data_IF_838060364614
#
_entry.id   IF_838060364614
#
_cell.length_a   1.000
_cell.length_b   1.000
_cell.length_c   1.000
_cell.angle_alpha   90.00
_cell.angle_beta   90.00
_cell.angle_gamma   90.00
#
_symmetry.space_group_name_H-M   'P 1'
#
loop_
_entity.id
_entity.type
_entity.pdbx_description
1 polymer ?
#
# COMPACT_ATOMS: atom_id res chain seq x y z
N UNK A 1 10.99 21.03 2.96
CA UNK A 1 10.90 20.99 4.56
C UNK A 1 8.89 21.26 4.73
N UNK A 2 8.78 22.27 3.76
CA UNK A 2 7.06 22.95 3.72
C UNK A 2 6.04 21.88 3.22
N UNK A 3 6.88 21.56 1.96
CA UNK A 3 5.48 20.11 1.94
C UNK A 3 5.63 19.01 2.98
N UNK A 4 6.85 18.59 3.72
CA UNK A 4 6.20 18.12 4.87
C UNK A 4 5.38 18.19 5.84
N UNK A 5 5.47 19.26 6.24
CA UNK A 5 4.66 20.09 7.40
C UNK A 5 3.16 20.36 6.57
N UNK A 6 2.90 20.99 5.32
CA UNK A 6 1.31 20.57 5.01
C UNK A 6 0.81 19.23 4.53
N UNK A 7 1.74 18.17 4.52
CA UNK A 7 1.43 16.59 4.27
C UNK A 7 0.77 16.23 5.52
N UNK A 8 1.70 16.82 7.00
CA UNK A 8 1.34 16.14 8.30
C UNK A 8 0.35 16.97 8.70
N UNK A 9 -0.25 18.51 8.59
CA UNK A 9 -0.87 19.35 8.86
C UNK A 9 -2.81 18.53 8.62
N UNK A 10 -2.64 18.39 6.63
CA UNK A 10 -3.60 18.08 5.89
C UNK A 10 -4.21 16.16 6.53
N UNK A 11 -3.13 15.42 7.00
CA UNK A 11 -3.54 14.07 7.42
C UNK A 11 -3.96 14.60 9.10
N UNK A 12 -3.16 15.34 9.47
CA UNK A 12 -3.80 15.79 11.17
C UNK A 12 -5.23 16.53 11.46
N UNK A 13 -5.57 17.33 10.26
CA UNK A 13 -6.73 17.77 10.18
C UNK A 13 -7.96 16.68 9.73
N UNK A 14 -7.51 15.70 9.46
CA UNK A 14 -8.52 14.62 8.93
C UNK A 14 -8.72 13.40 10.16
N UNK A 15 -7.76 13.49 11.48
CA UNK A 15 -7.32 12.82 12.01
C UNK A 15 -6.97 11.13 12.10
N UNK A 16 -5.13 11.37 10.82
CA UNK A 16 -4.78 10.30 10.58
C UNK A 16 -3.60 10.53 10.77
N UNK A 17 -2.85 9.81 11.18
CA UNK A 17 -1.27 9.83 11.55
C UNK A 17 -0.39 10.02 10.64
N UNK A 18 0.71 10.67 10.11
CA UNK A 18 1.79 10.37 9.09
C UNK A 18 2.64 9.84 9.79
N UNK A 19 3.00 9.23 8.70
CA UNK A 19 4.55 8.53 9.22
C UNK A 19 5.38 8.52 7.86
N UNK A 20 7.04 9.00 8.15
CA UNK A 20 7.74 9.46 7.40
C UNK A 20 8.71 8.04 7.50
N UNK A 21 9.25 7.58 6.07
CA UNK A 21 9.93 6.29 5.56
C UNK A 21 11.36 6.44 6.06
N UNK A 22 11.94 6.01 7.05
CA UNK A 22 13.58 6.38 6.75
C UNK A 22 13.94 4.86 6.89
N UNK A 23 13.79 4.19 6.29
CA UNK A 23 13.99 2.52 6.55
C UNK A 23 14.83 1.84 5.73
N UNK A 24 15.80 2.67 5.04
CA UNK A 24 16.97 2.24 4.01
C UNK A 24 18.42 2.25 5.04
N UNK A 25 18.92 1.14 4.36
CA UNK A 25 20.27 1.20 4.83
C UNK A 25 21.20 2.75 4.94
N UNK A 26 21.58 3.06 6.00
CA UNK A 26 22.45 4.42 6.08
C UNK A 26 24.00 4.36 6.19
N UNK A 27 25.07 4.80 5.17
CA UNK A 27 26.25 4.39 5.41
C UNK A 27 26.49 5.48 6.42
N UNK A 28 27.85 5.82 6.96
CA UNK A 28 28.66 6.58 7.35
C UNK A 28 28.43 7.92 6.89
N UNK A 29 28.36 8.10 5.90
CA UNK A 29 28.42 9.42 4.67
C UNK A 29 27.06 10.04 5.14
N UNK A 30 25.85 9.17 5.50
CA UNK A 30 24.81 9.88 4.96
C UNK A 30 24.28 10.01 6.97
N UNK A 31 24.92 10.13 7.49
CA UNK A 31 24.41 10.08 8.67
C UNK A 31 24.07 11.52 9.01
N UNK A 32 25.04 12.40 8.56
CA UNK A 32 24.75 14.31 8.40
C UNK A 32 23.28 14.37 8.11
N UNK A 33 22.83 14.10 6.63
CA UNK A 33 21.69 13.86 6.03
C UNK A 33 20.26 13.00 6.81
N UNK A 34 20.75 12.23 7.24
CA UNK A 34 19.60 11.34 7.70
C UNK A 34 18.91 11.97 9.23
N UNK A 35 20.07 12.80 9.86
CA UNK A 35 19.82 13.64 11.65
C UNK A 35 18.65 14.69 10.61
N UNK A 36 19.37 15.05 9.99
CA UNK A 36 18.51 16.42 9.36
C UNK A 36 16.92 16.23 8.93
N UNK A 37 17.06 15.09 8.23
CA UNK A 37 15.37 14.21 8.05
C UNK A 37 14.70 13.87 8.70
N UNK A 38 15.35 13.53 9.62
CA UNK A 38 14.34 13.41 11.19
C UNK A 38 14.20 14.53 11.84
N UNK A 39 15.09 15.15 11.93
CA UNK A 39 14.57 16.74 12.56
C UNK A 39 13.97 17.60 12.09
N UNK A 40 13.73 17.18 10.76
CA UNK A 40 12.38 18.16 9.69
C UNK A 40 10.84 17.07 10.19
N UNK A 41 11.17 16.31 10.07
CA UNK A 41 10.18 15.41 10.45
C UNK A 41 9.64 15.59 11.58
N UNK A 42 9.92 15.62 12.94
CA UNK A 42 10.32 16.16 14.14
C UNK A 42 9.24 17.53 14.22
N UNK A 43 9.75 18.51 13.54
CA UNK A 43 9.58 20.03 12.80
C UNK A 43 8.30 20.01 12.35
N UNK A 44 7.67 19.01 11.71
CA UNK A 44 6.53 18.88 11.19
C UNK A 44 5.47 18.40 11.77
N UNK A 45 5.89 17.42 12.57
CA UNK A 45 4.74 17.07 13.48
C UNK A 45 4.46 15.76 12.91
N UNK A 46 5.25 14.65 12.51
CA UNK A 46 5.22 13.52 11.96
C UNK A 46 5.00 12.79 12.65
N UNK A 47 3.79 11.82 12.96
CA UNK A 47 3.68 10.87 14.35
C UNK A 47 4.69 9.89 14.43
N UNK A 48 4.96 9.38 13.32
CA UNK A 48 6.58 8.34 13.61
C UNK A 48 7.01 8.30 12.57
N UNK A 49 8.42 7.58 12.60
CA UNK A 49 9.53 7.78 11.82
C UNK A 49 9.75 5.58 11.38
N UNK A 50 9.25 5.19 10.59
CA UNK A 50 9.56 4.00 10.05
C UNK A 50 10.80 3.72 9.81
N UNK A 51 11.95 2.61 10.97
CA UNK A 51 12.85 2.51 10.64
C UNK A 51 13.49 1.28 10.67
N UNK A 52 15.01 0.74 9.51
CA UNK A 52 15.28 -0.65 9.51
C UNK A 52 16.73 -0.13 10.23
N UNK A 53 17.33 0.87 10.15
CA UNK A 53 18.71 1.31 10.66
C UNK A 53 18.96 1.49 11.70
N UNK A 54 19.88 1.01 12.96
CA UNK A 54 20.18 1.01 14.30
C UNK A 54 20.74 2.93 14.39
N UNK A 55 20.90 3.37 13.48
CA UNK A 55 21.78 4.94 13.68
C UNK A 55 20.47 6.02 13.50
N UNK A 56 19.00 5.58 12.79
CA UNK A 56 17.77 6.02 12.56
C UNK A 56 17.35 6.04 13.98
N UNK A 57 16.71 4.89 14.62
CA UNK A 57 16.24 4.38 16.22
C UNK A 57 16.86 4.91 17.34
N UNK A 58 18.33 5.25 16.88
CA UNK A 58 19.19 5.89 18.43
C UNK A 58 18.84 7.18 18.29
N UNK A 59 19.13 7.96 17.16
CA UNK A 59 18.70 8.98 16.84
C UNK A 59 16.79 9.59 17.08
N UNK A 60 16.33 8.67 16.82
CA UNK A 60 14.84 9.45 17.13
C UNK A 60 14.83 8.75 18.56
N UNK A 61 14.83 7.77 19.07
CA UNK A 61 15.12 7.72 20.94
C UNK A 61 15.90 8.97 21.29
N UNK A 62 16.98 9.21 20.99
CA UNK A 62 17.72 10.86 21.37
C UNK A 62 16.71 11.94 21.33
N UNK A 63 16.07 12.30 20.49
CA UNK A 63 15.05 13.78 20.37
C UNK A 63 13.98 13.61 20.59
N UNK A 64 13.04 12.03 21.16
CA UNK A 64 11.61 11.87 21.83
C UNK A 64 11.06 11.62 20.37
N UNK A 65 11.57 11.08 19.06
CA UNK A 65 10.34 10.85 17.52
C UNK A 65 10.16 9.58 17.69
N UNK A 66 8.84 9.28 18.11
CA UNK A 66 8.30 8.24 17.58
C UNK A 66 8.93 7.14 16.80
N UNK A 67 9.16 5.74 16.64
CA UNK A 67 9.89 4.83 15.71
C UNK A 67 8.68 3.45 15.62
N UNK A 68 8.50 3.48 14.09
CA UNK A 68 7.78 2.08 13.95
C UNK A 68 8.76 1.18 13.34
N UNK A 69 9.19 0.06 13.60
CA UNK A 69 10.08 -0.70 13.15
C UNK A 69 10.05 -1.43 11.47
N UNK A 70 10.32 -1.12 10.77
CA UNK A 70 9.76 -1.96 9.09
C UNK A 70 10.37 -3.24 9.40
N UNK A 71 9.21 -3.73 8.28
CA UNK A 71 9.27 -5.34 7.70
C UNK A 71 10.91 -5.48 7.45
N UNK A 72 11.39 -4.66 7.03
CA UNK A 72 13.10 -5.34 6.81
C UNK A 72 13.94 -5.60 7.66
N UNK A 73 13.28 -5.54 9.04
CA UNK A 73 13.99 -6.04 10.25
C UNK A 73 14.16 -7.67 10.15
N UNK A 74 12.84 -7.96 9.26
CA UNK A 74 12.71 -9.73 9.41
C UNK A 74 12.36 -10.12 10.83
N UNK A 75 11.83 -9.20 11.91
CA UNK A 75 11.80 -9.97 13.19
C UNK A 75 10.52 -11.27 12.95
N UNK A 76 10.91 -12.30 13.60
CA UNK A 76 9.88 -13.66 13.18
C UNK A 76 10.18 -14.59 14.69
N UNK A 77 10.12 -14.28 15.73
CA UNK A 77 10.84 -14.82 16.90
C UNK A 77 10.58 -13.77 18.27
N UNK A 78 10.24 -13.93 19.38
CA UNK A 78 9.93 -13.11 21.19
C UNK A 78 11.70 -12.26 21.36
N UNK A 79 12.80 -13.45 21.02
CA UNK A 79 13.90 -12.82 21.58
C UNK A 79 14.26 -11.25 20.81
N UNK A 80 13.91 -11.51 18.93
CA UNK A 80 14.40 -10.42 18.24
C UNK A 80 13.33 -8.73 18.71
N UNK A 81 12.02 -9.56 18.77
CA UNK A 81 11.09 -8.22 19.00
C UNK A 81 11.46 -8.25 20.52
N UNK A 82 11.86 -8.44 21.72
CA UNK A 82 12.42 -8.31 22.59
C UNK A 82 13.33 -6.90 22.63
N UNK A 83 14.47 -7.21 21.58
CA UNK A 83 15.67 -6.63 21.51
C UNK A 83 14.81 -4.84 20.92
N UNK A 84 14.43 -4.85 19.94
CA UNK A 84 13.40 -4.14 19.35
C UNK A 84 12.47 -3.38 20.08
N UNK A 85 11.91 -3.65 20.99
CA UNK A 85 10.74 -2.99 22.03
C UNK A 85 11.70 -2.00 22.55
N UNK A 86 12.69 -2.13 22.60
CA UNK A 86 13.64 -0.51 23.32
C UNK A 86 13.25 0.64 22.40
N UNK A 87 12.93 0.48 21.33
CA UNK A 87 13.05 1.63 20.29
C UNK A 87 11.55 1.72 19.51
N UNK A 88 10.74 0.83 19.71
CA UNK A 88 9.04 1.16 19.32
C UNK A 88 7.95 0.32 19.77
N UNK A 89 7.16 0.91 19.32
CA UNK A 89 5.95 1.04 20.40
C UNK A 89 5.19 -0.11 19.39
N UNK A 90 5.57 -0.17 18.36
CA UNK A 90 4.98 -0.95 17.07
C UNK A 90 5.97 -1.74 16.21
N UNK A 91 5.88 -3.21 16.10
CA UNK A 91 6.50 -3.84 15.60
C UNK A 91 6.63 -4.76 14.16
N UNK A 92 6.88 -4.26 13.37
CA UNK A 92 6.69 -4.95 11.84
C UNK A 92 7.14 -6.50 11.88
N UNK A 93 6.37 -7.70 12.36
CA UNK A 93 6.55 -8.75 12.11
C UNK A 93 7.12 -9.58 10.38
N UNK A 94 8.05 -10.47 10.39
CA UNK A 94 8.03 -10.86 9.43
C UNK A 94 6.94 -11.76 8.83
N UNK A 95 6.79 -11.26 6.99
CA UNK A 95 5.88 -11.84 6.34
C UNK A 95 5.54 -13.62 5.89
N UNK A 96 6.92 -14.15 6.34
CA UNK A 96 6.85 -15.83 6.41
C UNK A 96 6.23 -16.10 7.49
N UNK A 97 6.26 -15.62 8.25
CA UNK A 97 5.20 -16.31 9.48
C UNK A 97 4.16 -16.79 9.34
N UNK A 98 3.51 -17.65 9.81
CA UNK A 98 2.13 -18.24 9.96
C UNK A 98 1.57 -17.40 10.73
N UNK A 99 -0.16 -17.47 11.11
CA UNK A 99 -0.67 -16.99 11.74
C UNK A 99 -0.93 -17.60 13.42
N UNK A 100 -0.20 -18.99 13.68
CA UNK A 100 -0.14 -19.80 14.95
C UNK A 100 1.07 -18.88 15.43
N UNK A 101 2.54 -19.02 14.83
CA UNK A 101 3.89 -18.57 15.09
C UNK A 101 3.27 -16.90 15.63
N UNK A 102 2.67 -16.20 14.59
CA UNK A 102 1.99 -14.65 15.28
C UNK A 102 1.49 -14.94 17.04
N UNK A 103 0.20 -15.84 16.91
CA UNK A 103 -0.40 -15.92 18.05
C UNK A 103 0.61 -16.22 19.58
N UNK A 104 1.73 -16.99 18.86
CA UNK A 104 2.35 -17.79 20.33
C UNK A 104 3.68 -16.53 20.64
N UNK A 105 4.01 -15.36 19.34
CA UNK A 105 4.71 -14.34 19.90
C UNK A 105 3.47 -13.26 20.39
N UNK A 106 2.59 -12.92 20.53
CA UNK A 106 1.80 -12.23 21.22
C UNK A 106 1.20 -12.55 22.35
N UNK A 107 1.21 -14.23 22.81
CA UNK A 107 0.83 -14.73 23.86
C UNK A 107 2.48 -14.30 24.76
N UNK A 108 3.33 -14.62 24.33
CA UNK A 108 4.32 -14.04 25.31
C UNK A 108 4.35 -12.68 25.77
N UNK A 109 3.84 -12.03 24.25
CA UNK A 109 4.17 -10.25 24.41
C UNK A 109 3.16 -10.25 25.57
N UNK A 110 2.20 -10.23 25.79
CA UNK A 110 1.55 -10.42 27.11
C UNK A 110 1.74 -10.96 28.29
N UNK A 111 2.29 -12.52 28.43
CA UNK A 111 2.87 -12.69 29.38
C UNK A 111 4.05 -12.35 29.97
N UNK A 112 4.97 -12.15 28.96
CA UNK A 112 6.11 -10.88 29.81
C UNK A 112 5.45 -9.65 29.91
N UNK A 113 4.94 -9.20 29.64
CA UNK A 113 4.67 -7.87 29.58
C UNK A 113 5.62 -7.01 28.92
N UNK A 114 5.58 -7.37 27.79
CA UNK A 114 6.97 -6.64 26.57
C UNK A 114 6.23 -5.25 26.60
N UNK A 115 6.72 -4.12 26.53
CA UNK A 115 6.24 -3.05 26.63
C UNK A 115 7.47 -2.01 25.60
N UNK A 116 6.81 -1.02 24.91
CA UNK A 116 7.69 -0.13 24.40
C UNK A 116 8.04 0.96 24.91
N UNK A 117 8.60 1.98 24.16
CA UNK A 117 8.89 3.08 25.13
C UNK A 117 8.13 4.12 25.44
N UNK A 118 7.28 4.03 24.70
CA UNK A 118 5.84 4.44 25.39
C UNK A 118 5.03 3.30 26.60
N UNK A 119 5.82 2.79 27.26
CA UNK A 119 4.99 1.96 28.43
C UNK A 119 4.06 1.04 28.56
N UNK A 120 3.36 0.98 26.99
CA UNK A 120 2.57 0.23 26.67
C UNK A 120 2.96 -1.22 25.68
N UNK A 121 2.47 -2.13 25.84
CA UNK A 121 2.79 -3.23 25.49
C UNK A 121 2.62 -3.23 23.96
N UNK A 122 3.83 -3.63 23.18
CA UNK A 122 3.96 -3.47 22.13
C UNK A 122 2.96 -4.17 21.13
N UNK A 123 2.41 -3.64 20.11
CA UNK A 123 1.59 -3.87 19.05
C UNK A 123 2.10 -4.56 17.61
N UNK A 124 1.68 -5.82 17.41
CA UNK A 124 2.05 -6.29 16.11
C UNK A 124 1.51 -5.61 14.90
N UNK A 125 2.28 -5.73 13.98
CA UNK A 125 1.66 -4.89 12.95
C UNK A 125 2.29 -5.90 11.60
N UNK A 126 1.15 -6.34 10.98
CA UNK A 126 1.74 -7.18 9.41
C UNK A 126 0.87 -6.67 8.78
N UNK A 127 1.35 -6.98 7.24
CA UNK A 127 0.85 -6.98 5.88
C UNK A 127 -0.20 -7.50 6.18
N UNK A 128 -1.57 -6.81 5.31
CA UNK A 128 -2.58 -7.06 5.16
C UNK A 128 -3.11 -6.73 3.68
N UNK A 129 -2.46 -6.39 2.77
CA UNK A 129 -3.25 -6.18 1.31
C UNK A 129 -1.49 -6.09 0.40
N UNK A 130 -1.49 -6.15 -0.73
CA UNK A 130 -0.82 -5.91 -1.71
C UNK A 130 0.49 -6.33 -2.19
N UNK A 131 1.83 -6.11 -3.13
CA UNK A 131 2.60 -6.63 -3.54
C UNK A 131 3.27 -7.44 -2.48
N UNK A 132 3.50 -8.89 -2.85
CA UNK A 132 4.60 -9.47 -1.78
C UNK A 132 6.36 -9.14 -2.54
N UNK A 133 7.58 -9.05 -1.72
CA UNK A 133 8.61 -9.60 -2.61
C UNK A 133 8.94 -10.88 -2.48
N UNK A 134 9.56 -11.58 -3.69
CA UNK A 134 9.88 -12.43 -3.56
C UNK A 134 11.42 -12.88 -2.95
N UNK A 135 11.98 -12.00 -2.33
CA UNK A 135 13.09 -12.05 -1.37
C UNK A 135 12.48 -11.35 -0.08
N UNK A 136 13.68 -12.09 0.62
CA UNK A 136 13.17 -11.92 2.36
C UNK A 136 13.70 -9.98 2.28
N UNK A 137 12.48 -9.25 3.43
CA UNK A 137 12.28 -8.02 2.93
C UNK A 137 13.90 -7.16 3.30
N UNK A 138 14.23 -6.43 2.12
CA UNK A 138 15.78 -5.36 2.17
C UNK A 138 16.81 -6.60 1.74
N UNK A 139 16.81 -7.63 1.42
CA UNK A 139 17.59 -8.65 1.11
C UNK A 139 17.54 -8.89 0.21
N UNK A 140 17.00 -8.39 -1.25
CA UNK A 140 17.43 -8.53 -2.67
C UNK A 140 18.49 -7.62 -3.46
N UNK A 141 19.04 -8.53 -4.21
CA UNK A 141 20.70 -8.15 -4.82
C UNK A 141 19.89 -7.83 -6.40
N UNK A 142 18.63 -8.45 -6.85
CA UNK A 142 18.65 -8.19 -8.21
C UNK A 142 18.76 -6.63 -9.00
N UNK A 143 18.05 -5.44 -8.02
CA UNK A 143 18.26 -4.16 -8.88
C UNK A 143 19.42 -3.79 -8.46
N UNK A 144 20.83 -4.47 -7.68
CA UNK A 144 21.98 -3.91 -7.94
C UNK A 144 22.80 -4.59 -8.98
N UNK A 145 22.38 -5.76 -8.99
CA UNK A 145 23.31 -6.48 -10.11
C UNK A 145 22.62 -6.10 -11.43
N UNK A 146 21.95 -5.46 -11.40
CA UNK A 146 21.40 -5.18 -12.62
C UNK A 146 21.83 -3.27 -13.46
N UNK A 147 21.87 -2.80 -12.13
CA UNK A 147 21.23 -1.43 -12.68
C UNK A 147 22.33 -0.37 -11.21
N UNK A 148 23.37 -1.15 -10.19
CA UNK A 148 24.15 -0.85 -9.63
C UNK A 148 23.68 -0.14 -8.60
N UNK A 149 22.41 -0.04 -8.26
CA UNK A 149 21.40 0.79 -7.39
C UNK A 149 20.68 -0.36 -6.15
N UNK A 150 21.05 -0.40 -5.36
CA UNK A 150 20.85 -1.55 -4.55
C UNK A 150 19.21 -1.10 -3.69
N UNK A 151 18.11 -2.39 -3.61
CA UNK A 151 17.27 -2.10 -3.24
C UNK A 151 16.90 -1.91 -1.73
N UNK A 152 17.59 -2.29 -0.91
CA UNK A 152 18.22 -1.89 0.43
C UNK A 152 18.46 -0.74 -0.04
N UNK A 153 18.59 0.17 -0.45
CA UNK A 153 19.11 1.56 -0.56
C UNK A 153 17.76 2.52 -1.14
N UNK A 154 16.56 2.08 -1.23
CA UNK A 154 15.22 2.45 -1.69
C UNK A 154 15.50 2.55 -3.29
N UNK A 155 16.39 1.52 -3.93
CA UNK A 155 16.18 1.63 -5.60
C UNK A 155 16.03 0.59 -5.95
N UNK A 156 14.39 -0.08 -5.63
CA UNK A 156 14.09 -1.45 -5.94
C UNK A 156 13.34 -1.13 -7.29
N UNK A 157 14.23 -1.61 -8.31
CA UNK A 157 13.74 -1.53 -9.92
C UNK A 157 12.57 -2.69 -10.51
N UNK A 158 12.34 -3.08 -9.68
CA UNK A 158 10.98 -4.79 -9.68
C UNK A 158 11.75 -5.61 -11.13
N UNK A 159 12.83 -5.41 -11.51
CA UNK A 159 13.64 -6.33 -11.96
C UNK A 159 12.66 -8.05 -11.87
N UNK A 160 12.70 -8.26 -10.87
CA UNK A 160 11.61 -9.66 -10.50
C UNK A 160 10.81 -9.90 -11.32
N UNK A 161 9.92 -8.87 -11.43
CA UNK A 161 8.65 -8.44 -12.57
C UNK A 161 8.53 -8.59 -13.91
N UNK A 162 9.72 -8.81 -14.68
CA UNK A 162 10.25 -9.70 -16.32
C UNK A 162 10.40 -10.69 -16.34
N UNK A 163 9.98 -10.81 -17.75
CA UNK A 163 10.46 -12.42 -18.28
C UNK A 163 11.52 -12.33 -18.27
N UNK A 164 12.01 -13.61 -18.18
CA UNK A 164 13.23 -14.21 -18.18
C UNK A 164 13.45 -15.28 -19.13
N UNK A 165 14.58 -15.51 -19.75
CA UNK A 165 14.96 -17.16 -20.59
C UNK A 165 15.92 -17.32 -19.41
N UNK A 166 16.25 -18.76 -18.86
CA UNK A 166 17.42 -19.39 -18.29
C UNK A 166 17.86 -20.62 -19.26
N UNK A 167 19.31 -20.54 -19.76
CA UNK A 167 19.90 -21.55 -20.16
C UNK A 167 20.94 -22.29 -19.60
N UNK A 168 20.50 -23.63 -19.50
CA UNK A 168 21.44 -24.34 -19.10
C UNK A 168 23.04 -24.42 -19.64
N UNK A 169 23.89 -23.82 -19.23
CA UNK A 169 25.37 -23.60 -19.53
C UNK A 169 25.76 -25.09 -19.59
N UNK A 170 25.62 -26.26 -19.67
CA UNK A 170 26.30 -27.41 -19.70
C UNK A 170 25.86 -28.15 -21.30
N UNK A 171 24.12 -28.27 -20.80
CA UNK A 171 23.21 -29.00 -22.23
C UNK A 171 23.14 -27.79 -23.31
N UNK A 172 22.68 -26.87 -23.15
CA UNK A 172 22.58 -25.64 -23.85
C UNK A 172 20.95 -25.51 -24.12
N UNK A 173 20.20 -26.34 -23.22
CA UNK A 173 18.67 -26.22 -22.82
C UNK A 173 18.28 -25.12 -22.50
N UNK A 174 17.27 -24.29 -23.47
CA UNK A 174 16.90 -23.30 -22.78
C UNK A 174 15.34 -23.09 -22.33
N UNK A 175 15.02 -22.83 -21.05
CA UNK A 175 13.64 -22.88 -20.03
C UNK A 175 13.42 -21.15 -20.54
N UNK A 176 12.21 -20.58 -21.22
CA UNK A 176 11.39 -19.57 -21.35
C UNK A 176 10.68 -19.36 -19.88
N UNK A 177 11.62 -18.24 -19.16
CA UNK A 177 10.51 -17.97 -17.60
C UNK A 177 10.00 -16.91 -17.69
N UNK A 178 8.77 -16.69 -17.76
CA UNK A 178 7.79 -15.44 -17.86
C UNK A 178 7.72 -14.87 -16.49
N UNK A 179 6.84 -14.09 -16.32
CA UNK A 179 6.50 -13.52 -14.96
C UNK A 179 5.79 -14.65 -13.60
N UNK A 180 5.50 -15.61 -14.50
CA UNK A 180 4.27 -16.42 -13.94
C UNK A 180 4.71 -17.85 -13.07
N UNK A 181 6.05 -17.75 -13.28
CA UNK A 181 6.61 -18.80 -12.59
C UNK A 181 8.09 -19.12 -11.19
N UNK A 182 8.45 -17.95 -11.43
CA UNK A 182 9.31 -18.10 -10.08
C UNK A 182 9.99 -16.45 -9.51
N UNK A 183 10.05 -15.13 -9.99
CA UNK A 183 10.30 -13.65 -9.62
C UNK A 183 8.97 -13.29 -9.44
N UNK A 184 8.00 -13.36 -9.26
CA UNK A 184 6.36 -12.65 -9.62
C UNK A 184 6.01 -13.10 -9.13
N UNK A 185 5.60 -13.31 -7.33
CA UNK A 185 4.94 -13.39 -6.52
C UNK A 185 2.97 -12.93 -7.28
N UNK A 186 1.93 -13.53 -6.64
CA UNK A 186 0.83 -12.60 -6.47
C UNK A 186 1.17 -11.76 -5.71
N UNK A 187 0.11 -11.09 -5.28
CA UNK A 187 -0.18 -10.17 -4.16
C UNK A 187 -1.00 -10.86 -2.93
N UNK A 188 -0.18 -10.45 -2.10
CA UNK A 188 -1.62 -10.91 -0.93
C UNK A 188 -2.40 -10.39 -1.00
N UNK A 189 -3.89 -10.90 -0.05
CA UNK A 189 -4.94 -10.33 -0.13
C UNK A 189 -5.25 -11.42 1.30
N UNK A 190 -6.00 -10.84 2.48
CA UNK A 190 -6.44 -11.09 3.79
C UNK A 190 -7.50 -10.97 4.65
N UNK A 191 -8.38 -10.10 3.16
CA UNK A 191 -9.73 -9.66 3.81
C UNK A 191 -10.58 -10.82 4.13
N UNK A 192 -10.34 -11.76 3.77
CA UNK A 192 -10.90 -13.36 3.91
C UNK A 192 -11.02 -13.74 5.68
N UNK A 193 -10.27 -13.75 6.00
CA UNK A 193 -9.73 -14.52 7.04
C UNK A 193 -8.77 -13.33 7.92
N UNK A 194 -9.47 -12.10 8.08
CA UNK A 194 -8.99 -10.97 8.83
C UNK A 194 -8.90 -11.21 9.89
N UNK A 195 -9.98 -11.52 10.57
CA UNK A 195 -10.44 -12.21 12.17
C UNK A 195 -9.75 -12.88 12.50
N UNK A 196 -9.03 -14.23 11.41
CA UNK A 196 -7.71 -14.51 12.44
C UNK A 196 -6.65 -14.15 12.43
N UNK A 197 -6.57 -12.68 12.11
CA UNK A 197 -4.91 -12.08 12.59
C UNK A 197 -5.34 -11.05 13.23
N UNK A 198 -6.81 -10.50 13.46
CA UNK A 198 -7.00 -9.96 15.09
C UNK A 198 -6.82 -10.91 15.89
N UNK A 199 -7.53 -12.24 15.67
CA UNK A 199 -7.45 -13.33 16.84
C UNK A 199 -6.08 -13.56 17.29
N UNK A 200 -4.95 -13.50 16.22
CA UNK A 200 -3.65 -13.92 16.64
C UNK A 200 -2.69 -12.42 17.09
N UNK A 201 -3.58 -11.38 17.10
CA UNK A 201 -3.16 -10.20 18.38
C UNK A 201 -2.34 -9.24 17.11
N UNK A 202 -3.00 -9.38 16.06
CA UNK A 202 -2.07 -8.19 15.37
C UNK A 202 -3.26 -6.97 15.47
N UNK A 203 -2.53 -6.11 15.33
CA UNK A 203 -3.61 -4.89 15.87
C UNK A 203 -2.78 -3.40 14.82
N UNK A 204 -2.09 -3.58 14.04
CA UNK A 204 -1.54 -3.00 13.13
C UNK A 204 -1.51 -3.40 11.70
N UNK A 205 -2.46 -3.29 10.56
CA UNK A 205 -2.96 -3.59 9.28
C UNK A 205 -1.98 -2.77 8.40
N UNK A 206 -1.20 -3.64 7.77
CA UNK A 206 -0.42 -2.92 6.77
C UNK A 206 -0.70 -3.13 5.27
N UNK A 207 -0.84 -1.79 4.51
CA UNK A 207 -1.16 -2.26 2.96
C UNK A 207 -0.13 -1.69 2.34
N UNK A 208 0.25 -2.30 1.26
CA UNK A 208 1.27 -1.98 0.27
C UNK A 208 0.82 -1.11 -1.26
N UNK A 209 0.82 0.17 -1.16
CA UNK A 209 0.17 1.04 -2.16
C UNK A 209 1.02 1.49 -2.78
N UNK A 210 2.63 1.93 -2.49
CA UNK A 210 3.77 2.16 -3.21
C UNK A 210 3.33 2.14 -4.65
N UNK A 211 3.49 3.44 -5.47
CA UNK A 211 3.75 3.57 -6.93
C UNK A 211 1.99 3.00 -7.51
N UNK A 212 0.92 3.01 -6.12
CA UNK A 212 -0.59 2.76 -6.61
C UNK A 212 -1.19 4.29 -7.15
N UNK A 213 -2.36 4.08 -7.54
CA UNK A 213 -3.56 5.20 -7.96
C UNK A 213 -3.98 5.38 -6.77
N UNK A 214 -4.51 6.70 -6.61
CA UNK A 214 -5.67 7.17 -4.98
C UNK A 214 -6.69 6.25 -5.22
N UNK A 215 -7.31 5.77 -6.51
CA UNK A 215 -8.28 4.48 -6.00
C UNK A 215 -7.78 3.60 -6.11
N UNK A 216 -6.82 2.89 -6.19
CA UNK A 216 -6.40 1.80 -5.36
C UNK A 216 -6.51 1.96 -3.71
N UNK A 217 -5.65 3.03 -3.81
CA UNK A 217 -6.01 3.15 -2.17
C UNK A 217 -7.31 3.63 -1.43
N UNK A 218 -7.91 4.39 -2.04
CA UNK A 218 -9.38 4.34 -1.24
C UNK A 218 -10.17 2.97 -0.86
N UNK A 219 -9.82 2.45 -2.64
CA UNK A 219 -11.26 0.76 -2.41
C UNK A 219 -10.35 -0.26 -1.34
N UNK A 220 -9.18 0.19 -1.32
CA UNK A 220 -8.19 -1.21 -0.70
C UNK A 220 -8.49 -0.85 0.83
N UNK A 221 -8.48 0.37 1.35
CA UNK A 221 -8.64 0.95 2.72
C UNK A 221 -9.94 0.75 2.71
N UNK A 222 -10.65 1.51 1.83
CA UNK A 222 -12.22 1.11 2.65
C UNK A 222 -12.77 -0.36 2.72
N UNK A 223 -12.37 -1.52 2.02
CA UNK A 223 -12.63 -2.87 2.28
C UNK A 223 -12.47 -3.02 3.58
N UNK A 224 -10.94 -3.11 3.96
CA UNK A 224 -10.29 -3.32 4.99
C UNK A 224 -10.94 -3.19 6.24
N UNK A 225 -11.09 -1.62 6.57
CA UNK A 225 -12.04 -1.02 7.53
C UNK A 225 -13.86 -1.54 7.79
N UNK A 226 -14.40 -1.67 6.23
CA UNK A 226 -15.33 -2.09 6.50
C UNK A 226 -15.37 -3.71 6.96
N UNK A 227 -13.76 -4.50 7.17
CA UNK A 227 -14.05 -5.83 7.38
C UNK A 227 -13.44 -5.77 8.16
N UNK A 228 -12.97 -5.15 8.98
CA UNK A 228 -12.04 -5.20 10.14
C UNK A 228 -13.41 -4.89 11.27
N UNK A 229 -14.56 -3.82 11.24
CA UNK A 229 -15.56 -2.86 11.75
C UNK A 229 -16.65 -4.26 11.80
N UNK A 230 -16.65 -4.78 10.29
CA UNK A 230 -17.60 -6.36 10.43
C UNK A 230 -17.51 -7.06 11.25
N UNK A 231 -15.95 -7.69 12.18
CA UNK A 231 -15.24 -8.50 12.94
C UNK A 231 -15.92 -8.10 14.28
N UNK A 232 -15.61 -6.81 14.14
CA UNK A 232 -15.68 -6.53 15.78
C UNK A 232 -17.46 -6.42 15.71
N UNK A 233 -18.20 -5.86 15.46
CA UNK A 233 -19.67 -5.98 15.12
C UNK A 233 -20.07 -7.58 14.94
N UNK A 234 -19.45 -8.56 15.16
CA UNK A 234 -19.96 -9.78 14.80
C UNK A 234 -20.94 -10.01 13.19
N UNK A 235 -20.53 -9.19 12.28
CA UNK A 235 -21.44 -9.32 11.08
C UNK A 235 -20.63 -10.21 10.21
N UNK A 236 -19.42 -10.62 10.05
CA UNK A 236 -18.54 -10.72 9.17
C UNK A 236 -18.80 -12.33 8.70
N UNK A 237 -19.46 -11.88 7.46
CA UNK A 237 -20.11 -12.75 6.77
C UNK A 237 -19.70 -13.45 5.52
N UNK A 238 -19.91 -14.36 4.63
CA UNK A 238 -19.52 -15.42 3.37
C UNK A 238 -19.72 -13.99 2.59
N UNK A 239 -20.87 -13.64 2.41
CA UNK A 239 -21.38 -12.50 1.36
C UNK A 239 -20.79 -11.17 1.12
N UNK A 240 -20.65 -10.95 2.49
CA UNK A 240 -19.47 -9.33 2.88
C UNK A 240 -18.17 -9.91 2.25
N UNK A 241 -17.51 -10.76 2.41
CA UNK A 241 -16.32 -11.51 1.89
C UNK A 241 -16.15 -11.45 0.44
N UNK A 242 -17.17 -11.90 -0.39
CA UNK A 242 -17.23 -11.75 -1.87
C UNK A 242 -17.74 -10.72 -2.32
N UNK A 243 -18.11 -9.84 -1.56
CA UNK A 243 -18.39 -8.09 -1.88
C UNK A 243 -17.36 -7.28 -2.32
N UNK A 244 -16.51 -8.12 -0.81
CA UNK A 244 -15.33 -7.36 -0.83
C UNK A 244 -14.13 -7.69 -1.83
N UNK A 245 -14.12 -9.30 -1.80
CA UNK A 245 -13.42 -9.94 -2.93
C UNK A 245 -13.64 -8.86 -4.55
N UNK A 246 -14.72 -8.71 -4.64
CA UNK A 246 -15.01 -8.44 -6.03
C UNK A 246 -14.19 -6.60 -5.91
N UNK A 247 -14.86 -6.28 -5.12
CA UNK A 247 -14.31 -4.61 -5.34
C UNK A 247 -12.88 -4.70 -5.22
N UNK A 248 -11.71 -5.55 -4.38
CA UNK A 248 -10.47 -5.54 -4.22
C UNK A 248 -10.03 -5.63 -5.94
N UNK A 249 -10.77 -6.70 -6.67
CA UNK A 249 -10.52 -7.24 -8.08
C UNK A 249 -10.70 -6.42 -8.96
N UNK A 250 -11.24 -5.26 -8.87
CA UNK A 250 -11.55 -4.18 -9.68
C UNK A 250 -10.37 -2.95 -9.71
N UNK A 251 -9.50 -2.59 -8.82
CA UNK A 251 -8.00 -2.18 -9.04
C UNK A 251 -7.03 -3.31 -9.18
N UNK A 252 -5.90 -2.27 -9.05
CA UNK A 252 -4.91 -3.03 -9.88
C UNK A 252 -4.42 -4.17 -8.61
N UNK A 253 -4.00 -5.40 -9.51
CA UNK A 253 -3.51 -6.64 -9.13
C UNK A 253 -2.68 -7.62 -9.77
N UNK A 254 -1.92 -8.69 -9.26
CA UNK A 254 -1.16 -9.47 -9.89
C UNK A 254 -1.74 -10.87 -9.67
N UNK A 255 -3.38 -11.32 -9.54
CA UNK A 255 -3.87 -12.39 -8.64
C UNK A 255 -3.47 -12.12 -7.12
N UNK A 256 -4.23 -12.72 -6.41
CA UNK A 256 -4.49 -13.00 -5.23
C UNK A 256 -3.90 -14.16 -4.50
N UNK A 257 -3.29 -14.17 -3.26
CA UNK A 257 -2.96 -15.26 -1.99
C UNK A 257 -2.85 -14.83 -1.25
N UNK A 258 -2.75 -15.95 0.10
CA UNK A 258 -2.59 -15.68 1.37
C UNK A 258 -1.84 -15.39 1.94
N UNK A 259 -0.77 -15.61 1.01
CA UNK A 259 0.94 -15.05 1.34
C UNK A 259 1.36 -16.65 2.59
N UNK A 260 2.25 -16.48 3.12
CA UNK A 260 2.42 -17.78 4.16
C UNK A 260 1.73 -17.89 5.32
N UNK A 261 0.11 -16.90 6.38
CA UNK A 261 -0.50 -16.88 6.91
C UNK A 261 -1.02 -17.85 7.44
N UNK A 262 -1.46 -19.01 6.37
CA UNK A 262 -2.21 -20.03 6.64
C UNK A 262 -1.91 -21.23 6.81
N UNK A 263 -0.19 -21.18 6.53
CA UNK A 263 0.69 -22.26 6.79
C UNK A 263 0.82 -22.76 5.57
N UNK A 264 1.26 -22.18 3.97
CA UNK A 264 1.32 -22.21 2.86
C UNK A 264 2.80 -22.42 3.11
N UNK A 265 3.93 -23.45 2.66
CA UNK A 265 5.06 -23.71 2.41
C UNK A 265 5.77 -23.12 1.22
N UNK A 266 4.98 -22.84 0.20
CA UNK A 266 5.64 -22.81 -1.38
C UNK A 266 4.26 -21.58 -1.44
N UNK A 267 5.39 -20.09 -2.08
CA UNK A 267 4.51 -19.07 -2.73
C UNK A 267 3.64 -19.52 -4.29
N UNK A 268 2.81 -18.42 -3.99
CA UNK A 268 2.07 -18.83 -5.82
C UNK A 268 2.21 -17.47 -6.77
N UNK A 269 3.02 -17.62 -7.82
CA UNK A 269 3.04 -16.62 -8.56
C UNK A 269 2.06 -16.34 -9.99
N UNK A 270 2.21 -15.33 -9.65
CA UNK A 270 1.25 -14.45 -11.20
C UNK A 270 1.11 -15.37 -12.53
N UNK A 271 0.61 -15.27 -13.11
CA UNK A 271 0.18 -15.91 -14.58
C UNK A 271 0.22 -15.22 -15.16
N UNK A 272 -0.12 -13.88 -15.23
CA UNK A 272 -0.03 -12.39 -16.03
C UNK A 272 1.18 -11.74 -15.81
N UNK A 273 1.25 -11.10 -16.99
CA UNK A 273 1.78 -9.48 -16.87
C UNK A 273 1.44 -8.45 -16.72
N UNK A 274 1.72 -7.88 -15.92
CA UNK A 274 0.99 -6.39 -15.20
C UNK A 274 -0.29 -6.77 -14.74
N UNK A 275 -1.01 -6.11 -14.48
CA UNK A 275 -2.45 -6.31 -14.06
C UNK A 275 -3.57 -7.33 -14.42
N UNK A 276 -3.83 -7.80 -13.46
CA UNK A 276 -5.20 -9.23 -13.33
C UNK A 276 -6.13 -8.34 -12.95
N UNK A 277 -6.21 -6.82 -13.19
CA UNK A 277 -7.58 -6.58 -12.49
C UNK A 277 -9.20 -6.68 -13.69
N UNK A 278 -10.25 -6.33 -12.99
CA UNK A 278 -11.33 -6.94 -14.26
C UNK A 278 -11.71 -5.49 -14.24
N UNK A 279 -11.44 -3.93 -14.13
CA UNK A 279 -11.60 -3.20 -14.64
C UNK A 279 -10.32 -2.26 -15.12
N UNK A 280 -10.58 -1.83 -16.41
CA UNK A 280 -8.94 -0.92 -16.86
C UNK A 280 -9.30 0.11 -17.17
N UNK A 281 -8.99 1.59 -16.78
CA UNK A 281 -8.72 2.15 -17.20
C UNK A 281 -8.98 2.99 -18.33
N UNK A 282 -9.37 3.83 -18.82
CA UNK A 282 -9.22 4.05 -20.52
C UNK A 282 -9.64 5.73 -19.68
N UNK A 283 -8.43 6.10 -20.45
CA UNK A 283 -8.13 7.71 -20.44
C UNK A 283 -8.65 8.22 -21.47
N UNK A 284 -9.82 9.75 -20.90
CA UNK A 284 -10.58 10.26 -21.82
C UNK A 284 -10.07 11.67 -21.84
N UNK A 285 -9.92 12.24 -20.93
CA UNK A 285 -9.78 13.57 -21.20
C UNK A 285 -9.38 14.23 -19.58
N UNK A 286 -9.44 15.53 -19.64
CA UNK A 286 -9.11 16.30 -18.60
C UNK A 286 -9.97 17.28 -18.21
N UNK A 287 -9.90 17.79 -16.76
CA UNK A 287 -10.88 18.81 -16.50
C UNK A 287 -10.36 20.17 -16.64
N UNK A 288 -10.99 21.13 -17.01
CA UNK A 288 -10.78 22.37 -17.02
C UNK A 288 -11.05 23.47 -16.26
N UNK A 289 -12.38 23.30 -15.94
CA UNK A 289 -13.04 24.12 -14.81
C UNK A 289 -14.02 22.81 -13.96
N UNK A 290 -14.49 23.77 -12.69
CA UNK A 290 -15.94 23.54 -11.70
C UNK A 290 -16.69 24.62 -11.73
N UNK A 291 -17.94 24.62 -11.51
CA UNK A 291 -19.01 25.41 -11.18
C UNK A 291 -19.74 25.26 -10.20
N UNK A 292 -18.95 25.28 -9.26
CA UNK A 292 -19.28 24.93 -8.11
C UNK A 292 -20.49 25.13 -7.48
N UNK A 293 -20.78 26.32 -7.43
CA UNK A 293 -22.61 26.76 -7.63
C UNK A 293 -23.91 25.99 -7.99
N UNK A 294 -23.24 25.09 -9.56
CA UNK A 294 -24.40 24.55 -10.41
C UNK A 294 -24.13 22.74 -10.25
N UNK A 295 -22.75 22.71 -9.67
CA UNK A 295 -22.16 21.34 -9.62
C UNK A 295 -22.10 20.72 -11.02
N UNK A 296 -21.07 21.50 -11.68
CA UNK A 296 -20.85 21.32 -13.15
C UNK A 296 -19.37 21.23 -13.46
N UNK A 297 -19.00 19.93 -14.01
CA UNK A 297 -17.46 20.15 -14.06
C UNK A 297 -17.33 20.56 -15.94
N UNK A 298 -16.53 21.29 -16.32
CA UNK A 298 -16.20 21.16 -17.87
C UNK A 298 -15.19 20.62 -18.04
N UNK A 299 -15.24 19.77 -19.29
CA UNK A 299 -13.89 18.41 -19.24
C UNK A 299 -13.49 18.89 -20.72
N UNK A 300 -12.41 18.57 -21.11
CA UNK A 300 -11.63 18.58 -22.86
C UNK A 300 -11.74 17.03 -22.88
N UNK A 301 -12.05 16.49 -23.72
CA UNK A 301 -12.25 15.05 -24.45
C UNK A 301 -10.62 15.13 -25.35
N UNK A 302 -9.91 14.26 -25.28
CA UNK A 302 -8.50 14.56 -25.55
C UNK A 302 -7.91 12.91 -26.07
N UNK A 303 -8.73 11.72 -25.56
CA UNK A 303 -8.09 10.65 -26.59
C UNK A 303 -9.51 9.59 -26.29
N UNK A 304 -10.40 8.82 -25.55
CA UNK A 304 -11.15 7.98 -25.62
C UNK A 304 -12.92 8.84 -25.87
N UNK A 305 -13.70 8.78 -26.38
CA UNK A 305 -15.12 9.04 -26.21
C UNK A 305 -15.80 8.21 -24.62
N UNK A 306 -17.00 9.11 -24.61
CA UNK A 306 -17.48 8.73 -23.02
C UNK A 306 -18.89 8.74 -23.45
N UNK A 307 -19.80 7.96 -22.94
CA UNK A 307 -21.16 8.01 -23.38
C UNK A 307 -21.92 8.03 -21.75
N UNK A 308 -22.93 8.67 -21.68
CA UNK A 308 -24.24 8.39 -20.23
C UNK A 308 -23.73 7.13 -20.24
N UNK A 309 -23.84 6.35 -18.81
CA UNK A 309 -23.96 5.02 -18.13
C UNK A 309 -22.41 4.71 -18.30
N UNK A 310 -21.73 5.37 -18.47
CA UNK A 310 -20.30 5.01 -18.18
C UNK A 310 -20.03 5.58 -16.89
N UNK A 311 -18.68 4.66 -16.03
CA UNK A 311 -18.76 4.88 -14.94
C UNK A 311 -16.97 5.59 -14.92
N UNK A 312 -16.97 7.15 -14.55
CA UNK A 312 -16.20 8.19 -13.99
C UNK A 312 -14.82 7.72 -13.46
N UNK A 313 -13.66 7.99 -13.35
CA UNK A 313 -12.96 7.92 -12.06
C UNK A 313 -12.25 9.53 -12.49
N UNK A 314 -12.34 10.16 -11.77
CA UNK A 314 -11.92 11.31 -11.74
C UNK A 314 -10.87 11.39 -10.58
N UNK A 315 -9.57 12.31 -11.06
CA UNK A 315 -8.37 12.16 -10.18
C UNK A 315 -7.86 13.54 -10.89
N UNK A 316 -7.39 14.22 -8.94
CA UNK A 316 -6.61 15.41 -9.08
C UNK A 316 -6.10 15.72 -7.83
N UNK A 317 -5.03 16.31 -7.78
CA UNK A 317 -4.24 16.64 -6.20
C UNK A 317 -5.60 17.08 -5.18
N UNK A 318 -6.60 17.50 -5.67
CA UNK A 318 -7.51 18.16 -4.79
C UNK A 318 -8.39 17.18 -4.37
N UNK A 319 -8.87 16.80 -5.47
CA UNK A 319 -9.81 15.65 -5.96
C UNK A 319 -9.83 14.49 -4.87
N UNK A 320 -8.50 13.69 -5.29
CA UNK A 320 -8.21 12.40 -4.68
C UNK A 320 -8.42 11.47 -5.75
N UNK A 321 -9.83 10.58 -5.59
CA UNK A 321 -10.19 9.83 -6.60
C UNK A 321 -11.89 9.91 -6.15
N UNK A 322 -12.17 10.23 -7.09
CA UNK A 322 -13.72 10.61 -7.08
C UNK A 322 -14.39 9.25 -8.44
N UNK A 323 -15.23 8.37 -7.92
CA UNK A 323 -16.04 7.43 -8.89
C UNK A 323 -16.95 8.36 -8.80
N UNK A 324 -17.91 8.08 -10.22
CA UNK A 324 -19.41 8.41 -10.43
C UNK A 324 -20.27 7.95 -11.80
N UNK A 325 -21.04 8.22 -12.13
CA UNK A 325 -21.85 7.36 -13.08
C UNK A 325 -21.63 8.69 -14.15
N UNK A 326 -21.78 8.57 -15.36
CA UNK A 326 -22.23 9.49 -16.33
C UNK A 326 -23.51 9.83 -16.61
N UNK A 327 -24.11 10.81 -15.85
CA UNK A 327 -25.51 10.86 -15.38
C UNK A 327 -26.52 11.27 -17.03
N UNK A 328 -25.66 12.71 -17.15
CA UNK A 328 -26.02 13.74 -18.09
C UNK A 328 -24.46 14.55 -18.25
N UNK A 329 -24.36 14.13 -19.65
CA UNK A 329 -23.37 15.42 -20.76
C UNK A 329 -23.86 15.98 -21.69
N UNK A 330 -23.17 17.66 -21.74
CA UNK A 330 -23.74 18.13 -22.86
C UNK A 330 -22.60 18.89 -23.11
N UNK A 331 -22.66 19.00 -24.61
CA UNK A 331 -22.21 19.56 -25.48
C UNK A 331 -22.80 20.80 -26.22
N UNK A 332 -22.19 22.17 -26.16
CA UNK A 332 -22.51 23.41 -26.72
C UNK A 332 -24.29 23.85 -25.55
N UNK A 333 -24.06 23.09 -24.51
CA UNK A 333 -25.48 23.24 -23.52
C UNK A 333 -26.49 22.59 -24.02
N UNK A 334 -26.08 21.55 -24.67
CA UNK A 334 -27.60 20.85 -24.87
C UNK A 334 -27.05 18.98 -24.45
N UNK A 335 -27.94 18.38 -23.96
CA UNK A 335 -27.67 17.33 -23.65
C UNK A 335 -27.51 16.24 -24.35
N UNK A 336 -26.77 15.02 -24.82
CA UNK A 336 -26.04 14.00 -25.34
C UNK A 336 -25.65 13.26 -25.03
N UNK A 337 -25.59 12.24 -25.88
CA UNK A 337 -25.77 10.63 -25.65
C UNK A 337 -24.06 10.39 -25.62
N UNK A 338 -23.04 10.87 -26.05
CA UNK A 338 -22.33 10.62 -26.36
C UNK A 338 -21.21 11.99 -26.59
N UNK A 339 -19.94 11.91 -25.73
CA UNK A 339 -18.76 13.13 -26.57
C UNK A 339 -17.93 12.53 -26.79
N UNK A 340 -17.20 12.65 -27.84
CA UNK A 340 -15.62 12.41 -28.92
C UNK A 340 -14.46 13.48 -28.42
N UNK A 341 -13.52 12.53 -28.67
CA UNK A 341 -12.01 13.17 -28.76
C UNK A 341 -12.16 15.23 -30.03
N UNK A 342 -11.29 15.59 -29.13
CA UNK A 342 -11.74 17.14 -29.74
C UNK A 342 -12.64 17.88 -29.09
N UNK A 343 -14.07 17.50 -28.12
CA UNK A 343 -14.96 17.76 -27.83
C UNK A 343 -14.70 18.75 -26.47
N UNK A 344 -15.36 19.64 -25.97
CA UNK A 344 -15.21 20.59 -25.08
C UNK A 344 -16.72 20.18 -24.44
N UNK A 345 -17.32 19.52 -22.84
CA UNK A 345 -18.60 19.00 -22.72
C UNK A 345 -18.23 19.28 -21.16
N UNK A 346 -19.54 19.68 -20.68
CA UNK A 346 -20.21 19.82 -19.28
C UNK A 346 -20.44 18.55 -18.83
N UNK A 347 -20.59 18.18 -17.45
CA UNK A 347 -20.63 16.84 -16.88
C UNK A 347 -21.58 17.44 -15.49
N UNK A 348 -22.71 16.77 -15.63
CA UNK A 348 -23.27 17.40 -14.25
C UNK A 348 -23.60 15.98 -13.56
N UNK A 349 -23.32 15.88 -12.34
CA UNK A 349 -23.37 15.07 -11.36
C UNK A 349 -24.11 15.12 -9.90
N UNK A 350 -25.12 14.20 -9.47
CA UNK A 350 -25.66 14.09 -8.17
C UNK A 350 -24.70 14.31 -7.09
N UNK A 351 -23.47 13.98 -7.23
CA UNK A 351 -22.45 14.28 -5.81
C UNK A 351 -21.71 15.38 -5.84
N UNK A 352 -21.30 16.10 -7.08
CA UNK A 352 -20.75 16.97 -6.73
C UNK A 352 -21.08 18.46 -5.97
N UNK A 353 -21.46 18.10 -4.99
CA UNK A 353 -22.05 19.24 -4.08
C UNK A 353 -21.26 19.93 -2.62
N UNK A 354 -19.92 19.48 -2.81
CA UNK A 354 -19.30 19.13 -1.02
C UNK A 354 -18.10 19.85 -1.48
N UNK A 355 -17.61 20.31 -2.83
CA UNK A 355 -16.28 20.96 -3.15
C UNK A 355 -16.24 22.09 -3.90
#
# INVERSE_FOLDING_TARGET
>A
IDDLKEMAQTCAAHGIKSYLTVNTIIYGEDLPLMRTIIDAAKEADISAVIASDVAVMMYCRQIGQEVHLSTQLNISNIEALKFYAQFADVVVLARELNMTQVADIHRQIEEQRICGPGGELIRIEMFCHGALCMAVSGKCYLSLDNTGRSANRGACMQICRRGYIVKDRETGTELEIDNKYIMSPKDLKTVRFIDRMMEAGVRVFKIEGRARGPEYVATVVGCYQEAIQSVLDGTFTEEKKDEWDARLARVFNRGFWDGYYQGQTLGEWTTNYGSAATEKKVYVGKAIKYFSKLGVGEFQIEAADMSVGDRLLVTGPTTGALFMDLEEVRYDLKPVETVGKGMRCLLYTSDAADE
#
